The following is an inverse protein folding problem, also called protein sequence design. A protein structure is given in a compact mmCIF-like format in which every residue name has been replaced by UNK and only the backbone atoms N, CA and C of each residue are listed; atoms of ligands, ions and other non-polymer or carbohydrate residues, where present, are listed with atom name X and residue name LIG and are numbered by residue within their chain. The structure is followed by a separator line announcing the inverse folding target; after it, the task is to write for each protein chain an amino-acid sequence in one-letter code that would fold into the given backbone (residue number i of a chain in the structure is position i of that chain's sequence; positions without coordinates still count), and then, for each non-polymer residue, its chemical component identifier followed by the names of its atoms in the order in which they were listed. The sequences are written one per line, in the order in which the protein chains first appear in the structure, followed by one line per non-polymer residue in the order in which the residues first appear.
data_IF_543986037709
#
_entry.id   IF_543986037709
#
_cell.length_a   1.000
_cell.length_b   1.000
_cell.length_c   1.000
_cell.angle_alpha   90.00
_cell.angle_beta   90.00
_cell.angle_gamma   90.00
#
_symmetry.space_group_name_H-M   'P 1'
#
loop_
_entity.id
_entity.type
_entity.pdbx_description
1 polymer ?
#
# COMPACT_ATOMS: atom_id res chain seq x y z
N UNK A 1 -8.51 11.47 -2.56
CA UNK A 1 -8.40 9.59 -2.40
C UNK A 1 -7.93 9.52 -1.00
N UNK A 2 -8.29 8.20 -0.89
CA UNK A 2 -8.00 7.67 0.33
C UNK A 2 -6.69 6.76 0.47
N UNK A 3 -5.94 6.83 1.66
CA UNK A 3 -4.69 5.55 1.58
C UNK A 3 -4.99 4.81 2.66
N UNK A 4 -4.86 3.47 2.39
CA UNK A 4 -4.98 2.64 3.26
C UNK A 4 -3.99 1.19 3.67
N UNK A 5 -3.59 1.26 4.58
CA UNK A 5 -2.01 0.94 4.39
C UNK A 5 -1.95 -0.26 5.57
N UNK A 6 -0.65 -0.93 5.63
CA UNK A 6 -0.56 -2.12 6.54
C UNK A 6 1.10 -1.72 6.71
N UNK A 7 1.07 -1.96 8.18
CA UNK A 7 2.45 -1.45 9.11
C UNK A 7 3.66 -2.45 10.13
N UNK A 8 4.30 -2.54 9.78
CA UNK A 8 4.76 -3.87 10.97
C UNK A 8 5.79 -2.84 11.73
N UNK A 9 6.99 -2.09 11.48
CA UNK A 9 8.18 -1.47 12.11
C UNK A 9 8.03 -0.17 12.23
N UNK A 10 6.66 0.50 11.80
CA UNK A 10 6.52 2.00 11.38
C UNK A 10 6.53 2.72 10.26
N UNK A 11 7.50 1.62 9.27
CA UNK A 11 8.18 2.59 8.05
C UNK A 11 6.94 3.29 6.95
N UNK A 12 6.09 2.09 6.71
CA UNK A 12 5.10 2.64 5.87
C UNK A 12 3.91 3.93 6.72
N UNK A 13 3.86 3.47 7.74
CA UNK A 13 3.53 4.23 8.33
C UNK A 13 3.71 5.85 8.68
N UNK A 14 5.01 5.61 8.83
CA UNK A 14 5.70 7.29 8.28
C UNK A 14 6.23 7.90 7.08
N UNK A 15 6.09 7.02 5.91
CA UNK A 15 5.85 7.19 4.66
C UNK A 15 4.07 7.85 4.55
N UNK A 16 3.22 7.48 4.77
CA UNK A 16 2.07 7.96 5.07
C UNK A 16 1.91 8.95 5.12
N UNK A 17 2.01 9.64 6.67
CA UNK A 17 1.99 10.67 7.79
C UNK A 17 3.17 11.95 6.58
N UNK A 18 3.64 11.44 6.03
CA UNK A 18 4.22 12.36 4.78
C UNK A 18 3.19 13.13 3.47
N UNK A 19 2.54 12.12 3.10
CA UNK A 19 0.89 12.63 1.82
C UNK A 19 0.41 13.70 2.52
N UNK A 20 -0.07 14.05 3.59
CA UNK A 20 -1.19 14.89 3.68
C UNK A 20 -2.32 14.45 3.32
N UNK A 21 -2.85 13.14 2.99
CA UNK A 21 -4.15 12.51 2.66
C UNK A 21 -4.91 11.74 3.87
N UNK A 22 -6.17 11.53 3.65
CA UNK A 22 -6.62 10.48 4.60
C UNK A 22 -6.30 9.35 4.22
N UNK A 23 -6.35 8.62 5.40
CA UNK A 23 -5.31 7.68 5.46
C UNK A 23 -6.42 6.52 6.45
N UNK A 24 -6.04 4.94 6.28
CA UNK A 24 -6.20 4.07 7.76
C UNK A 24 -5.73 3.58 7.53
N UNK A 25 -5.08 2.70 8.88
CA UNK A 25 -4.03 1.57 9.06
C UNK A 25 -5.19 0.41 9.16
N UNK A 26 -4.52 -0.99 8.79
CA UNK A 26 -5.31 -2.14 8.44
C UNK A 26 -5.37 -2.66 9.93
N UNK A 27 -6.43 -2.61 10.11
CA UNK A 27 -7.11 -3.22 11.75
C UNK A 27 -7.76 -4.62 11.52
N UNK A 28 -7.84 -5.37 12.69
CA UNK A 28 -8.94 -6.58 12.39
C UNK A 28 -10.40 -5.82 11.56
N UNK A 29 -10.77 -4.37 12.39
CA UNK A 29 -12.38 -4.33 12.26
C UNK A 29 -12.56 -2.84 11.18
N UNK A 30 -11.38 -2.71 10.44
CA UNK A 30 -11.32 -1.55 9.43
C UNK A 30 -12.52 -2.23 8.35
N UNK A 31 -13.09 -1.18 8.13
CA UNK A 31 -14.38 -1.37 7.06
C UNK A 31 -13.68 0.03 5.87
N UNK A 32 -13.73 -0.02 4.69
CA UNK A 32 -13.74 1.04 3.85
C UNK A 32 -14.66 0.62 3.28
N UNK A 33 -15.46 2.13 2.88
CA UNK A 33 -16.80 1.89 1.62
C UNK A 33 -16.76 3.06 0.40
N UNK A 34 -15.47 3.30 -0.03
CA UNK A 34 -15.00 4.59 -0.77
C UNK A 34 -13.39 3.82 -1.14
N UNK A 35 -13.35 4.14 -2.65
CA UNK A 35 -12.36 3.93 -3.87
C UNK A 35 -10.61 4.68 -2.83
N UNK A 36 -9.92 3.48 -2.51
CA UNK A 36 -8.67 3.78 -2.01
C UNK A 36 -7.70 3.03 -2.68
N UNK A 37 -6.29 3.69 -2.35
CA UNK A 37 -4.94 2.82 -2.68
C UNK A 37 -4.21 2.12 -1.78
N UNK A 38 -3.63 1.11 -1.50
CA UNK A 38 -3.22 0.17 -0.83
C UNK A 38 -1.84 0.26 -0.95
N UNK A 39 -1.02 0.41 0.52
CA UNK A 39 0.46 0.85 0.04
C UNK A 39 1.18 -0.02 1.56
N UNK A 40 1.39 -1.16 0.97
CA UNK A 40 1.93 -2.49 1.76
C UNK A 40 3.66 -2.99 2.13
N UNK A 41 4.19 -3.39 3.08
CA UNK A 41 5.67 -3.19 2.91
C UNK A 41 6.02 -4.58 2.53
N UNK A 42 7.23 -5.22 2.31
CA UNK A 42 7.93 -6.18 1.77
C UNK A 42 8.00 -7.27 3.61
N UNK A 43 7.51 -8.24 3.69
CA UNK A 43 7.93 -9.12 4.73
C UNK A 43 6.63 -10.60 4.48
N UNK A 44 7.60 -11.36 5.09
CA UNK A 44 6.83 -13.24 4.58
C UNK A 44 5.29 -12.93 4.83
N UNK A 45 4.55 -14.09 4.32
CA UNK A 45 3.45 -13.94 4.01
C UNK A 45 2.48 -13.85 5.08
N UNK A 46 3.19 -14.57 6.37
CA UNK A 46 2.46 -14.70 7.52
C UNK A 46 2.59 -13.65 8.11
N UNK A 47 3.36 -12.90 8.18
CA UNK A 47 3.35 -11.16 8.41
C UNK A 47 2.30 -10.31 7.82
N UNK A 48 1.99 -10.43 6.84
CA UNK A 48 0.95 -9.44 6.06
C UNK A 48 -0.10 -10.56 5.93
N UNK A 49 -0.56 -11.44 6.21
CA UNK A 49 -1.47 -11.92 6.55
C UNK A 49 -3.12 -10.96 6.54
N UNK A 50 -2.97 -10.33 7.55
CA UNK A 50 -3.92 -9.51 7.58
C UNK A 50 -4.39 -8.40 6.24
N UNK A 51 -3.61 -8.27 5.40
CA UNK A 51 -3.82 -7.29 4.11
C UNK A 51 -4.57 -8.24 3.59
N UNK A 52 -3.99 -9.51 3.08
CA UNK A 52 -4.91 -10.46 2.11
C UNK A 52 -6.17 -10.92 3.18
N UNK A 53 -6.51 -11.01 4.00
CA UNK A 53 -8.20 -11.07 5.43
C UNK A 53 -8.69 -9.73 4.58
N UNK A 54 -8.12 -8.35 4.74
CA UNK A 54 -8.40 -7.17 4.73
C UNK A 54 -9.20 -6.90 3.26
N UNK A 55 -8.48 -7.40 2.60
CA UNK A 55 -8.86 -7.56 1.01
C UNK A 55 -10.37 -8.12 0.50
N UNK A 56 -9.74 -9.34 1.21
CA UNK A 56 -11.06 -10.46 0.67
C UNK A 56 -12.65 -10.24 2.17
N UNK A 57 -12.32 -8.95 2.58
CA UNK A 57 -13.52 -8.88 3.59
C UNK A 57 -14.29 -7.33 3.04
N UNK A 58 -15.65 -7.44 2.72
CA UNK A 58 -16.89 -6.47 2.94
C UNK A 58 -16.24 -5.51 1.06
N UNK A 59 -15.97 -6.34 0.14
CA UNK A 59 -15.81 -5.98 -1.06
C UNK A 59 -14.50 -5.11 -1.18
N UNK A 60 -14.10 -5.11 -0.05
CA UNK A 60 -12.77 -3.83 -0.28
C UNK A 60 -11.39 -4.12 -1.42
N UNK A 61 -11.63 -5.73 -2.10
CA UNK A 61 -11.03 -5.46 -3.35
C UNK A 61 -11.66 -5.00 -4.18
N UNK A 62 -12.44 -5.02 -4.76
CA UNK A 62 -13.55 -4.21 -4.83
C UNK A 62 -13.06 -2.47 -5.56
N UNK A 63 -12.58 -1.88 -4.61
CA UNK A 63 -12.56 -0.44 -4.12
C UNK A 63 -11.39 -0.25 -3.97
N UNK A 64 -10.44 -1.16 -4.58
CA UNK A 64 -9.02 -0.92 -4.06
C UNK A 64 -8.39 -0.35 -5.81
N UNK A 65 -8.31 0.74 -5.96
CA UNK A 65 -7.56 1.23 -7.38
C UNK A 65 -6.13 1.42 -7.41
N UNK A 66 -5.28 -0.04 -6.72
CA UNK A 66 -3.79 -0.03 -6.95
C UNK A 66 -3.43 -0.07 -5.72
N UNK A 67 -1.93 -0.38 -5.63
CA UNK A 67 -0.82 -0.93 -4.78
C UNK A 67 0.50 -0.33 -4.90
N UNK A 68 0.75 0.55 -3.59
CA UNK A 68 2.00 0.80 -3.87
C UNK A 68 2.82 -0.36 -2.99
N UNK A 69 4.55 -0.55 -3.29
CA UNK A 69 4.99 -1.22 -1.52
C UNK A 69 6.05 -0.60 -1.97
N UNK A 70 6.82 -0.93 -0.41
CA UNK A 70 7.95 -0.33 0.54
C UNK A 70 8.41 -1.58 0.66
N UNK A 71 9.95 -1.51 0.49
CA UNK A 71 11.12 -2.45 0.50
C UNK A 71 12.57 -2.05 0.73
N UNK A 72 13.43 -2.96 0.53
CA UNK A 72 14.67 -2.44 0.73
C UNK A 72 15.51 -3.16 -0.99
N UNK A 73 16.26 -2.05 -1.73
CA UNK A 73 16.65 -2.67 -3.03
C UNK A 73 17.83 -3.21 -3.22
N UNK A 74 18.68 -3.67 -1.25
CA UNK A 74 19.53 -4.57 -1.35
C UNK A 74 18.85 -5.97 -1.30
N UNK A 75 17.55 -6.39 -1.60
CA UNK A 75 16.66 -7.71 -1.67
C UNK A 75 16.78 -8.04 -3.23
N UNK A 76 17.31 -6.94 -4.52
CA UNK A 76 16.92 -6.97 -5.55
C UNK A 76 15.73 -7.02 -6.11
N UNK A 77 15.23 -8.96 -6.63
CA UNK A 77 13.94 -9.02 -7.45
C UNK A 77 12.82 -9.29 -5.98
N UNK A 78 13.38 -9.39 -5.15
CA UNK A 78 12.42 -9.48 -3.90
C UNK A 78 12.24 -8.14 -3.24
N UNK A 79 12.74 -6.94 -3.99
CA UNK A 79 12.18 -5.25 -3.72
C UNK A 79 11.08 -5.47 -4.08
N UNK A 80 9.97 -4.78 -2.87
CA UNK A 80 8.70 -4.78 -3.26
C UNK A 80 7.79 -6.33 -3.44
N UNK A 81 8.10 -7.25 -3.02
CA UNK A 81 7.90 -8.50 -3.33
C UNK A 81 6.02 -8.93 -2.96
N UNK A 82 5.83 -8.00 -1.66
CA UNK A 82 4.56 -8.69 -1.19
C UNK A 82 3.70 -7.86 -2.43
N UNK A 83 4.02 -6.56 -2.35
CA UNK A 83 3.26 -5.84 -3.31
C UNK A 83 2.86 -6.14 -4.64
N UNK A 84 3.87 -6.80 -5.16
CA UNK A 84 3.94 -7.41 -6.45
C UNK A 84 2.94 -8.67 -6.74
N UNK A 85 3.43 -9.17 -5.50
CA UNK A 85 2.62 -10.34 -5.09
C UNK A 85 0.64 -10.24 -5.30
N UNK A 86 0.45 -9.45 -4.62
CA UNK A 86 -0.88 -9.34 -3.88
C UNK A 86 -1.53 -8.10 -5.21
N UNK A 87 -0.72 -7.70 -6.26
CA UNK A 87 -1.16 -7.07 -7.20
C UNK A 87 -1.46 -7.85 -8.62
N UNK A 88 -1.20 -8.66 -8.67
CA UNK A 88 -1.04 -10.06 -9.56
C UNK A 88 -2.18 -11.08 -8.96
N UNK A 89 -2.29 -11.07 -7.86
CA UNK A 89 -2.94 -12.30 -7.02
C UNK A 89 -4.16 -11.63 -7.25
N UNK A 90 -4.52 -10.15 -6.92
CA UNK A 90 -5.43 -9.28 -7.14
C UNK A 90 -6.19 -8.52 -8.51
N UNK A 91 -5.48 -8.93 -9.15
CA UNK A 91 -5.38 -8.10 -10.43
C UNK A 91 -5.56 -6.36 -10.62
N UNK A 92 -4.83 -5.56 -9.67
CA UNK A 92 -4.97 -4.69 -9.23
C UNK A 92 -3.37 -4.22 -9.95
N UNK A 93 -3.95 -2.84 -10.56
CA UNK A 93 -1.99 -2.18 -10.85
C UNK A 93 -1.10 -1.54 -9.29
N UNK A 94 -0.27 -1.74 -9.99
CA UNK A 94 1.39 -1.86 -9.50
C UNK A 94 1.36 -0.45 -9.67
N UNK A 95 1.13 0.94 -8.66
CA UNK A 95 1.13 2.19 -8.78
C UNK A 95 2.63 2.43 -8.06
N UNK A 96 3.60 1.80 -7.34
CA UNK A 96 4.40 2.96 -6.84
C UNK A 96 5.09 1.85 -6.01
N UNK A 97 6.75 2.28 -5.87
CA UNK A 97 7.65 1.48 -5.12
C UNK A 97 8.73 2.56 -4.77
N UNK A 98 8.81 2.43 -3.30
CA UNK A 98 9.91 3.21 -2.84
C UNK A 98 10.30 2.66 -1.53
N UNK A 99 11.38 2.97 -0.50
CA UNK A 99 12.08 2.19 0.01
C UNK A 99 11.94 3.07 1.19
N UNK A 100 11.89 1.99 2.16
CA UNK A 100 12.12 2.56 3.81
C UNK A 100 11.01 3.14 4.15
N UNK A 101 10.60 4.26 4.81
CA UNK A 101 9.47 5.48 4.56
C UNK A 101 9.70 6.43 3.81
N UNK A 102 10.76 6.19 2.58
CA UNK A 102 10.39 7.67 1.43
C UNK A 102 11.19 8.78 1.55
N UNK A 103 11.65 9.03 1.09
CA UNK A 103 12.37 10.01 0.30
C UNK A 103 11.01 11.48 0.03
N UNK A 104 11.39 12.96 0.33
CA UNK A 104 10.63 13.85 0.07
C UNK A 104 10.22 13.30 -1.21
N UNK A 105 11.26 12.65 -2.39
CA UNK A 105 10.67 12.78 -3.43
C UNK A 105 9.94 11.88 -3.80
N UNK A 106 9.98 10.41 -3.39
CA UNK A 106 9.09 10.07 -3.53
C UNK A 106 7.52 10.10 -2.78
N UNK A 107 7.84 10.80 -1.84
CA UNK A 107 6.64 11.83 -1.64
C UNK A 107 5.57 12.38 -2.39
N UNK A 108 6.65 13.61 -3.07
CA UNK A 108 6.46 14.17 -4.18
C UNK A 108 5.43 13.54 -5.62
N UNK A 109 6.41 12.34 -6.22
CA UNK A 109 6.21 11.51 -7.00
C UNK A 109 4.99 10.21 -6.94
N UNK A 110 4.77 9.98 -5.40
CA UNK A 110 3.22 9.71 -5.14
C UNK A 110 2.15 10.27 -5.26
N UNK A 111 2.88 10.81 -5.01
CA UNK A 111 1.18 12.34 -5.22
C UNK A 111 0.81 12.63 -6.18
N UNK A 112 1.77 12.62 -7.06
CA UNK A 112 1.34 12.41 -8.64
C UNK A 112 0.22 11.32 -9.34
N UNK A 113 0.54 10.11 -8.81
CA UNK A 113 0.64 8.90 -9.41
C UNK A 113 -1.13 9.01 -9.15
N UNK A 114 -1.22 9.67 -7.51
CA UNK A 114 -2.43 9.98 -6.74
C UNK A 114 -3.19 10.37 -7.74
N UNK A 115 -2.72 11.45 -7.61
CA UNK A 115 -3.71 12.46 -8.23
C UNK A 115 -4.52 12.13 -9.94
N UNK A 116 -3.48 11.56 -10.10
CA UNK A 116 -3.53 10.75 -11.82
C UNK A 116 -5.03 9.87 -12.32
N UNK A 117 -5.79 9.63 -10.43
CA UNK A 117 -6.08 8.37 -10.26
C UNK A 117 -7.43 9.59 -9.57
N UNK A 118 -7.51 10.41 -9.38
CA UNK A 118 -8.48 10.73 -8.54
C UNK A 118 -8.98 11.74 -10.13
N UNK A 119 -10.69 11.05 -9.94
CA UNK A 119 -12.18 11.80 -11.12
C UNK A 119 -11.55 12.76 -11.19
#
# INVERSE_FOLDING_TARGET
MKIVYFSLTGQTRRFVNKLALSNAEITADLQINEPFILIVPTYSSELVAPVSEFLNRNHHQSLCLGIAGNGNRNFADAFIHTAKRLAKEYQLPLLFAFEFSGTNEDVANFTKVVNQLEP
#
